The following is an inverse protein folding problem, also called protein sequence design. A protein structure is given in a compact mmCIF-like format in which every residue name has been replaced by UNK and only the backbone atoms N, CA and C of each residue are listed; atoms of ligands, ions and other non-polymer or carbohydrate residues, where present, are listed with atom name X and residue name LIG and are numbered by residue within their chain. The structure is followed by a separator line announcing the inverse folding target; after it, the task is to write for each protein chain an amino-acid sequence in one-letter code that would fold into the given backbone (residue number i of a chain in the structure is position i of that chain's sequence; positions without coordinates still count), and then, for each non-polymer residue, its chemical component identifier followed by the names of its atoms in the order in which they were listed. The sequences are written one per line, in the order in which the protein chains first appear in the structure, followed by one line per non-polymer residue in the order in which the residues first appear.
data_IF_872293003961
#
_entry.id   IF_872293003961
#
_cell.length_a   1.000
_cell.length_b   1.000
_cell.length_c   1.000
_cell.angle_alpha   90.00
_cell.angle_beta   90.00
_cell.angle_gamma   90.00
#
_symmetry.space_group_name_H-M   'P 1'
#
loop_
_entity.id
_entity.type
_entity.pdbx_description
1 polymer ?
#
# COMPACT_ATOMS: atom_id res chain seq x y z
N UNK A 1 -12.76 4.29 -1.18
CA UNK A 1 -11.75 4.59 -0.07
C UNK A 1 -12.01 6.00 0.39
N UNK A 2 -11.11 6.48 1.81
CA UNK A 2 -10.74 6.97 2.02
C UNK A 2 -9.58 8.01 1.76
N UNK A 3 -9.73 9.36 1.29
CA UNK A 3 -8.62 10.25 1.06
C UNK A 3 -8.74 11.94 2.16
N UNK A 4 -7.32 11.17 2.83
CA UNK A 4 -6.91 12.54 3.99
C UNK A 4 -6.02 12.88 3.22
N UNK A 5 -5.93 14.34 3.34
CA UNK A 5 -5.21 15.16 3.67
C UNK A 5 -4.16 15.47 5.02
N UNK A 6 -3.08 15.07 5.39
CA UNK A 6 -1.99 14.60 6.60
C UNK A 6 -1.31 16.33 6.31
N UNK A 7 -1.16 16.59 5.52
CA UNK A 7 -0.29 17.93 4.88
C UNK A 7 -1.04 18.75 3.66
N UNK A 8 -1.85 19.56 4.05
CA UNK A 8 -2.75 20.58 2.76
C UNK A 8 -1.89 21.70 2.86
N UNK A 9 -1.05 22.56 2.20
CA UNK A 9 -0.19 23.76 2.57
C UNK A 9 -0.58 24.88 1.21
N UNK A 10 -0.91 23.96 0.21
CA UNK A 10 -1.20 24.42 -1.15
C UNK A 10 0.14 24.33 -2.24
N UNK A 11 0.94 23.52 -1.68
CA UNK A 11 2.14 23.17 -2.23
C UNK A 11 1.88 22.55 -3.91
N UNK A 12 3.00 22.80 -4.52
CA UNK A 12 3.07 22.62 -6.10
C UNK A 12 3.07 20.60 -6.78
N UNK A 13 3.59 20.48 -5.42
CA UNK A 13 3.85 18.67 -5.40
C UNK A 13 2.51 18.19 -4.01
N UNK A 14 2.64 16.52 -4.66
CA UNK A 14 1.67 15.82 -4.10
C UNK A 14 2.51 14.72 -3.67
N UNK A 15 2.62 14.07 -2.55
CA UNK A 15 2.81 12.63 -2.39
C UNK A 15 0.79 11.99 -2.04
N UNK A 16 1.15 11.25 -2.82
CA UNK A 16 0.02 10.73 -2.82
C UNK A 16 -0.10 9.29 -2.56
N UNK A 17 -0.45 9.06 -1.04
CA UNK A 17 -0.01 7.20 -0.62
C UNK A 17 -1.27 6.49 -0.52
N UNK A 18 -0.87 4.97 -1.27
CA UNK A 18 -1.50 4.34 -1.05
C UNK A 18 -1.40 2.97 0.35
N UNK A 19 -2.33 3.30 0.88
CA UNK A 19 -1.50 2.28 2.46
C UNK A 19 -2.04 1.14 1.92
N UNK A 20 -1.62 -0.15 2.80
CA UNK A 20 -2.12 -1.24 3.46
C UNK A 20 -3.13 -1.57 3.54
N UNK A 21 -4.11 -2.68 3.51
CA UNK A 21 -4.99 -3.24 4.17
C UNK A 21 -4.97 -2.67 5.77
N UNK A 22 -6.19 -2.24 6.37
CA UNK A 22 -5.99 -1.67 7.89
C UNK A 22 -4.90 -0.74 8.39
N UNK A 23 -4.93 0.15 7.86
CA UNK A 23 -4.08 1.23 7.88
C UNK A 23 -4.83 2.40 8.30
N UNK A 24 -5.23 3.24 9.02
CA UNK A 24 -5.56 4.69 9.47
C UNK A 24 -4.88 5.91 8.99
N UNK A 25 -4.97 7.10 9.18
CA UNK A 25 -3.90 8.24 9.07
C UNK A 25 -3.19 7.89 10.70
N UNK A 26 -3.35 7.84 11.68
CA UNK A 26 -2.74 7.68 12.50
C UNK A 26 -1.04 6.97 12.44
N UNK A 27 -1.38 5.99 11.51
CA UNK A 27 -0.22 5.68 11.60
C UNK A 27 0.86 6.00 10.58
N UNK A 28 0.65 6.74 9.87
CA UNK A 28 1.75 7.56 8.78
C UNK A 28 1.34 9.02 8.72
N UNK A 29 1.14 10.01 10.41
CA UNK A 29 0.89 10.88 10.38
C UNK A 29 2.62 11.63 10.07
N UNK A 30 3.26 11.41 9.20
CA UNK A 30 4.70 12.26 9.14
C UNK A 30 4.20 13.47 8.36
N UNK A 31 5.49 13.99 8.58
CA UNK A 31 5.35 15.36 7.88
C UNK A 31 5.77 15.36 6.35
N UNK A 32 5.24 15.98 5.49
CA UNK A 32 5.58 15.66 3.56
C UNK A 32 6.85 16.33 3.65
N UNK A 33 7.28 15.62 2.42
CA UNK A 33 8.56 16.17 1.77
C UNK A 33 8.23 18.17 1.28
N UNK A 34 9.47 18.55 1.49
CA UNK A 34 9.57 20.00 1.43
C UNK A 34 9.31 20.28 -0.35
N UNK A 35 7.97 21.17 -0.10
CA UNK A 35 7.37 21.21 -1.64
C UNK A 35 6.08 20.31 -2.05
N UNK A 36 5.79 19.70 -0.89
CA UNK A 36 4.91 18.57 -1.45
C UNK A 36 3.53 18.49 -0.31
N UNK A 37 2.03 18.92 -0.38
CA UNK A 37 1.34 18.15 0.33
C UNK A 37 1.53 16.47 0.41
N UNK A 38 0.70 16.22 1.16
CA UNK A 38 0.48 14.61 1.63
C UNK A 38 -0.91 14.07 1.57
N UNK A 39 -1.27 13.55 0.64
CA UNK A 39 -2.65 12.89 0.84
C UNK A 39 -2.20 11.09 0.75
N UNK A 40 -3.19 10.67 2.09
CA UNK A 40 -2.69 9.03 1.93
C UNK A 40 -4.68 8.83 2.03
N UNK A 41 -4.34 7.54 1.24
CA UNK A 41 -5.49 6.74 0.79
C UNK A 41 -5.34 5.25 1.57
N UNK A 42 -6.91 5.33 2.51
CA UNK A 42 -7.18 3.86 2.98
C UNK A 42 -8.62 3.35 3.35
N UNK A 43 -8.54 2.71 4.04
CA UNK A 43 -10.20 2.58 3.91
C UNK A 43 -10.79 1.69 3.12
N UNK A 44 -10.53 0.95 2.48
CA UNK A 44 -11.29 0.15 0.79
C UNK A 44 -12.20 0.11 1.05
N UNK A 45 -13.27 0.11 1.65
CA UNK A 45 -14.63 0.07 2.10
C UNK A 45 -15.72 0.27 0.85
N UNK A 46 -14.90 1.44 0.24
CA UNK A 46 -15.24 1.49 -1.32
C UNK A 46 -13.94 1.84 -2.08
N UNK A 47 -14.19 1.93 -3.78
CA UNK A 47 -13.00 2.00 -4.61
C UNK A 47 -13.58 3.05 -5.15
N UNK A 48 -13.55 3.98 -4.68
CA UNK A 48 -14.55 4.97 -4.98
C UNK A 48 -12.99 5.88 -4.95
N UNK A 49 -12.85 7.01 -5.84
CA UNK A 49 -11.89 7.87 -5.39
C UNK A 49 -12.03 9.13 -6.26
N UNK A 50 -11.23 10.78 -5.60
CA UNK A 50 -12.31 11.69 -5.58
C UNK A 50 -11.29 12.47 -6.94
N UNK A 51 -11.47 12.12 -8.11
CA UNK A 51 -10.11 13.15 -8.78
C UNK A 51 -9.60 14.29 -9.23
N UNK A 52 -10.74 15.04 -8.71
CA UNK A 52 -10.73 16.58 -8.44
C UNK A 52 -9.23 16.92 -7.95
N UNK A 53 -9.24 16.25 -6.86
CA UNK A 53 -8.12 16.61 -5.47
C UNK A 53 -6.42 16.66 -6.58
N UNK A 54 -6.69 15.72 -7.61
CA UNK A 54 -4.97 15.64 -8.34
C UNK A 54 -5.06 17.21 -9.24
N UNK A 55 -6.06 17.57 -9.82
CA UNK A 55 -6.36 18.51 -10.51
C UNK A 55 -5.11 19.73 -10.91
N UNK A 56 -5.15 20.40 -9.12
CA UNK A 56 -4.15 21.79 -9.50
C UNK A 56 -2.70 21.32 -8.88
N UNK A 57 -2.31 20.07 -8.99
CA UNK A 57 -1.01 19.57 -8.45
C UNK A 57 0.06 20.10 -10.11
N UNK A 58 1.32 20.20 -9.85
CA UNK A 58 1.99 20.24 -11.18
C UNK A 58 2.96 18.77 -11.22
N UNK A 59 2.95 17.68 -10.26
CA UNK A 59 3.85 16.96 -10.08
C UNK A 59 3.40 16.35 -8.81
N UNK A 60 3.14 15.04 -9.08
CA UNK A 60 2.50 13.95 -7.98
C UNK A 60 3.37 12.79 -8.30
N UNK A 61 4.20 12.42 -7.04
CA UNK A 61 4.72 11.25 -6.39
C UNK A 61 3.71 10.28 -5.78
N UNK A 62 3.52 9.27 -6.58
CA UNK A 62 2.89 7.79 -6.38
C UNK A 62 3.93 7.12 -5.44
N UNK A 63 3.07 6.62 -3.96
CA UNK A 63 3.35 5.46 -3.35
C UNK A 63 2.46 4.49 -3.27
N UNK A 64 2.90 3.48 -3.36
CA UNK A 64 1.59 2.25 -2.93
C UNK A 64 2.12 1.33 -2.09
N UNK A 65 1.96 0.70 -0.71
CA UNK A 65 1.84 -0.45 0.19
C UNK A 65 1.06 -1.29 -0.47
N UNK A 66 1.44 -2.90 -0.27
CA UNK A 66 0.61 -4.25 -0.20
C UNK A 66 -0.54 -4.01 -0.84
N UNK A 67 -1.81 -4.08 -0.27
CA UNK A 67 -2.94 -3.97 -1.41
C UNK A 67 -3.34 -2.87 -1.76
N UNK A 68 -2.89 -1.18 -1.42
CA UNK A 68 -2.42 -0.50 -2.27
C UNK A 68 -2.16 -0.53 -3.67
N UNK A 69 -1.21 -1.28 -3.47
CA UNK A 69 -0.08 -1.24 -4.96
C UNK A 69 -1.27 -1.87 -6.22
N UNK A 70 -2.32 -2.55 -5.63
CA UNK A 70 -3.25 -3.24 -6.76
C UNK A 70 -4.68 -2.09 -6.60
N UNK A 71 -4.79 -1.27 -5.83
CA UNK A 71 -5.53 -0.51 -5.36
C UNK A 71 -5.25 1.12 -6.23
N UNK A 72 -4.05 1.35 -5.73
CA UNK A 72 -3.69 2.09 -6.79
C UNK A 72 -3.90 1.81 -8.43
N UNK A 73 -3.18 0.63 -8.73
CA UNK A 73 -3.12 0.19 -10.30
C UNK A 73 -4.45 0.33 -10.64
N UNK A 74 -5.26 -0.25 -10.03
CA UNK A 74 -6.83 -0.18 -10.75
C UNK A 74 -7.20 1.41 -10.74
N UNK A 75 -6.89 2.23 -9.38
CA UNK A 75 -7.89 3.48 -9.96
C UNK A 75 -7.08 4.30 -10.96
N UNK A 76 -6.04 4.51 -10.99
CA UNK A 76 -5.09 4.97 -12.02
C UNK A 76 -4.93 4.13 -13.49
N UNK A 77 -4.88 3.17 -13.58
CA UNK A 77 -5.86 2.40 -15.15
C UNK A 77 -5.84 2.79 -15.96
N UNK A 78 -5.12 3.46 -17.05
CA UNK A 78 -5.64 4.51 -18.29
C UNK A 78 -5.49 5.82 -18.06
N UNK A 79 -5.10 6.31 -17.37
CA UNK A 79 -5.54 7.66 -16.62
C UNK A 79 -4.10 8.31 -16.47
N UNK A 80 -3.77 9.58 -17.69
CA UNK A 80 -2.45 10.04 -17.55
C UNK A 80 -2.63 11.38 -16.44
N UNK A 81 -1.79 11.76 -15.56
CA UNK A 81 -1.66 12.37 -14.67
C UNK A 81 -0.17 12.77 -15.15
N UNK A 82 0.36 14.03 -14.37
CA UNK A 82 1.50 14.40 -13.73
C UNK A 82 2.42 13.66 -12.56
N UNK A 83 2.67 12.31 -13.26
CA UNK A 83 3.17 11.43 -12.42
C UNK A 83 5.45 11.58 -12.39
N UNK A 84 5.46 12.22 -11.39
CA UNK A 84 7.17 12.30 -11.21
C UNK A 84 7.69 11.39 -10.81
N UNK A 85 7.12 10.35 -9.87
CA UNK A 85 7.70 8.94 -9.83
C UNK A 85 6.38 8.22 -8.94
N UNK A 86 6.37 6.57 -9.76
CA UNK A 86 5.27 5.88 -8.96
C UNK A 86 5.87 4.78 -8.53
N UNK A 87 5.99 4.46 -6.83
CA UNK A 87 6.94 3.34 -6.38
C UNK A 87 5.97 2.10 -5.24
N UNK A 88 6.04 1.05 -6.10
CA UNK A 88 5.53 0.18 -5.44
C UNK A 88 5.99 -0.72 -4.42
N UNK A 89 5.49 -0.65 -2.73
CA UNK A 89 6.41 -1.10 -1.79
C UNK A 89 5.80 -2.64 -1.58
N UNK A 90 6.44 -3.93 -1.47
CA UNK A 90 5.58 -5.08 -0.72
C UNK A 90 4.24 -5.27 -1.19
N UNK A 91 3.95 -5.13 -2.35
CA UNK A 91 2.76 -5.78 -2.97
C UNK A 91 2.90 -6.07 -4.62
N UNK A 92 1.67 -6.68 -4.99
CA UNK A 92 1.72 -6.85 -6.92
C UNK A 92 0.26 -6.48 -6.90
N UNK A 93 0.60 -6.78 -8.74
CA UNK A 93 -0.19 -6.67 -9.47
C UNK A 93 -1.57 -7.66 -9.29
N UNK A 94 -1.28 -8.54 -8.99
CA UNK A 94 -2.29 -9.95 -7.79
C UNK A 94 -2.26 -10.60 -6.52
N UNK A 95 -2.82 -9.41 -5.96
CA UNK A 95 -2.92 -9.58 -4.31
C UNK A 95 -3.51 -10.72 -3.69
N UNK A 96 -4.15 -11.40 -4.71
CA UNK A 96 -5.03 -13.06 -4.06
C UNK A 96 -4.51 -13.96 -5.37
N UNK A 97 -3.14 -14.47 -4.86
CA UNK A 97 -2.81 -15.20 -5.99
C UNK A 97 -1.51 -16.54 -5.31
N UNK A 98 -1.75 -17.67 -5.36
CA UNK A 98 -0.66 -18.65 -4.83
C UNK A 98 0.42 -18.35 -5.50
N UNK A 99 1.18 -18.05 -6.63
CA UNK A 99 2.72 -17.86 -7.45
C UNK A 99 2.78 -16.18 -6.96
N UNK A 100 2.31 -15.40 -7.18
CA UNK A 100 2.16 -13.81 -7.54
C UNK A 100 1.72 -13.08 -6.45
N UNK A 101 1.18 -13.40 -5.32
CA UNK A 101 0.57 -12.64 -4.34
C UNK A 101 0.43 -13.32 -2.90
N UNK A 102 -0.59 -12.92 -2.28
CA UNK A 102 -1.11 -13.82 -0.76
C UNK A 102 -1.36 -14.67 -1.04
N UNK A 103 -1.06 -16.38 -0.91
CA UNK A 103 -1.60 -17.48 -1.11
C UNK A 103 -3.45 -17.43 -0.71
N UNK A 104 -4.07 -18.08 -1.70
CA UNK A 104 -5.83 -17.87 -1.54
C UNK A 104 -5.76 -18.66 -0.27
N UNK A 105 -5.48 -19.71 -0.30
CA UNK A 105 -5.89 -19.78 1.13
C UNK A 105 -5.52 -19.44 2.72
N UNK A 106 -4.33 -18.50 2.62
CA UNK A 106 -4.00 -17.63 3.47
C UNK A 106 -4.90 -16.18 3.76
N UNK A 107 -5.21 -15.84 2.29
CA UNK A 107 -6.30 -14.58 2.29
C UNK A 107 -7.36 -15.37 3.15
N UNK A 108 -7.98 -15.95 2.26
CA UNK A 108 -9.89 -16.44 2.52
C UNK A 108 -9.51 -16.98 4.00
N UNK A 109 -8.58 -17.86 4.00
CA UNK A 109 -8.62 -18.18 5.90
C UNK A 109 -8.60 -17.08 7.07
N UNK A 110 -8.04 -15.61 6.38
CA UNK A 110 -7.96 -14.90 6.86
C UNK A 110 -8.90 -13.82 7.17
N UNK A 111 -9.73 -13.80 5.85
CA UNK A 111 -11.21 -13.02 5.97
C UNK A 111 -12.42 -14.17 6.76
N UNK A 112 -12.11 -15.32 6.74
CA UNK A 112 -13.32 -16.35 7.04
C UNK A 112 -13.28 -16.45 8.40
N UNK A 113 -11.66 -16.24 8.98
CA UNK A 113 -11.95 -16.94 10.40
C UNK A 113 -11.30 -15.27 11.71
N UNK A 114 -11.70 -13.84 10.75
CA UNK A 114 -11.45 -13.02 10.87
C UNK A 114 -11.83 -12.50 12.50
N UNK A 115 -11.06 -12.19 13.37
CA UNK A 115 -11.53 -12.22 15.09
C UNK A 115 -9.99 -10.57 15.25
N UNK A 116 -10.14 -10.55 16.58
CA UNK A 116 -9.13 -9.81 17.14
C UNK A 116 -7.83 -10.89 17.21
N UNK A 117 -7.85 -12.04 17.83
CA UNK A 117 -6.77 -13.06 17.78
C UNK A 117 -6.30 -12.83 16.12
N UNK A 118 -6.94 -13.25 15.19
CA UNK A 118 -6.67 -13.40 13.85
C UNK A 118 -5.89 -12.02 13.42
N UNK A 119 -5.97 -11.37 13.64
CA UNK A 119 -5.62 -9.58 13.39
C UNK A 119 -4.30 -9.41 14.14
N UNK A 120 -4.22 -9.67 15.68
CA UNK A 120 -3.09 -9.81 16.09
C UNK A 120 -1.82 -10.40 15.66
N UNK A 121 -1.96 -11.71 14.99
CA UNK A 121 -1.43 -12.35 14.57
C UNK A 121 -0.80 -12.18 13.48
N UNK A 122 -1.56 -11.36 12.32
CA UNK A 122 -1.69 -10.68 11.39
C UNK A 122 -0.47 -9.72 11.60
N UNK A 123 -0.65 -8.68 12.16
CA UNK A 123 0.48 -8.00 12.70
C UNK A 123 1.54 -8.19 13.04
N UNK A 124 1.69 -9.26 14.06
CA UNK A 124 2.81 -9.99 13.76
C UNK A 124 3.51 -10.47 13.19
N UNK A 125 2.95 -11.30 11.82
CA UNK A 125 3.63 -11.78 10.69
C UNK A 125 4.26 -10.62 10.05
N UNK A 126 3.28 -9.32 9.84
CA UNK A 126 3.55 -8.27 9.04
C UNK A 126 4.70 -7.45 9.67
N UNK A 127 5.12 -7.30 10.57
CA UNK A 127 6.32 -6.60 11.49
C UNK A 127 7.31 -7.22 11.89
N UNK A 128 7.16 -8.58 11.58
CA UNK A 128 8.44 -9.96 12.07
C UNK A 128 9.01 -9.78 13.42
N UNK A 129 8.07 -8.80 13.85
CA UNK A 129 8.64 -8.65 15.65
C UNK A 129 7.15 -8.04 16.77
N UNK A 130 6.90 -8.96 17.71
CA UNK A 130 5.82 -8.89 18.43
C UNK A 130 5.71 -7.20 19.01
N UNK A 131 7.25 -6.70 19.77
CA UNK A 131 7.06 -5.47 19.93
C UNK A 131 6.41 -4.40 19.01
N UNK A 132 6.76 -4.46 17.29
CA UNK A 132 6.33 -3.91 16.34
C UNK A 132 4.67 -4.10 16.20
N UNK A 133 4.06 -4.62 16.14
CA UNK A 133 2.96 -5.36 16.09
C UNK A 133 2.25 -4.82 17.38
N UNK A 134 2.86 -4.37 18.46
CA UNK A 134 2.12 -4.02 19.28
C UNK A 134 2.40 -2.10 19.54
N UNK A 135 3.32 -1.35 18.81
CA UNK A 135 3.72 -0.42 18.71
C UNK A 135 2.28 -0.16 17.21
N UNK A 136 2.16 -0.81 16.02
CA UNK A 136 1.54 -0.53 14.93
C UNK A 136 0.24 -0.53 15.90
N UNK A 137 -0.43 -1.75 16.50
CA UNK A 137 -1.28 -1.64 17.11
C UNK A 137 -1.77 -0.47 18.09
N UNK A 138 -1.06 0.42 18.71
CA UNK A 138 -1.55 1.50 19.74
C UNK A 138 -1.49 2.61 18.56
N UNK A 139 -1.26 2.66 17.27
CA UNK A 139 -1.62 3.87 16.61
C UNK A 139 -2.48 3.70 15.53
N UNK A 140 -3.31 2.72 15.53
CA UNK A 140 -4.26 2.58 14.17
C UNK A 140 -5.51 2.83 15.51
N UNK A 141 -6.68 2.98 15.16
CA UNK A 141 -8.03 2.93 16.39
C UNK A 141 -9.45 2.96 14.89
N UNK A 142 -8.84 1.84 14.07
CA UNK A 142 -10.05 0.97 13.38
C UNK A 142 -10.74 -0.01 14.28
N UNK A 143 -12.20 -0.24 14.19
CA UNK A 143 -13.03 -0.91 14.57
C UNK A 143 -12.60 -2.59 14.06
N UNK A 144 -12.78 -3.92 14.77
CA UNK A 144 -12.51 -5.08 13.73
C UNK A 144 -13.94 -5.10 12.72
N UNK A 145 -15.21 -4.90 13.00
CA UNK A 145 -15.99 -5.07 12.04
C UNK A 145 -15.97 -3.89 10.83
N UNK A 146 -15.21 -2.71 11.02
CA UNK A 146 -14.57 -1.81 9.86
C UNK A 146 -13.17 -2.61 9.10
N UNK A 147 -12.63 -3.21 9.86
CA UNK A 147 -11.44 -4.04 9.38
C UNK A 147 -11.84 -5.13 8.47
N UNK A 148 -12.71 -5.73 8.51
CA UNK A 148 -13.69 -6.68 8.29
C UNK A 148 -14.23 -6.14 7.00
N UNK A 149 -15.08 -5.52 6.86
CA UNK A 149 -15.59 -5.10 5.70
C UNK A 149 -14.71 -4.45 4.62
N UNK A 150 -13.56 -4.01 4.82
CA UNK A 150 -12.65 -3.34 3.66
C UNK A 150 -12.13 -4.59 3.37
N UNK A 151 -11.55 -5.47 4.59
CA UNK A 151 -11.28 -7.22 3.66
C UNK A 151 -11.84 -7.62 2.50
N UNK A 152 -13.38 -7.81 3.01
CA UNK A 152 -14.59 -8.26 2.21
C UNK A 152 -14.67 -7.42 0.69
N UNK A 153 -14.73 -6.30 1.16
CA UNK A 153 -14.63 -5.70 -0.14
C UNK A 153 -13.49 -5.49 -1.11
N UNK A 154 -12.12 -5.61 -0.77
CA UNK A 154 -10.89 -6.22 -1.31
C UNK A 154 -10.92 -7.71 -2.35
N UNK A 155 -11.62 -8.17 -1.15
CA UNK A 155 -11.73 -9.61 -1.76
C UNK A 155 -12.75 -9.85 -2.76
N UNK A 156 -13.97 -9.04 -2.83
CA UNK A 156 -15.09 -9.18 -3.88
C UNK A 156 -14.71 -8.19 -4.88
N UNK A 157 -13.55 -7.21 -4.87
CA UNK A 157 -13.24 -6.56 -6.10
C UNK A 157 -11.96 -6.96 -6.78
N UNK A 158 -11.17 -7.32 -6.09
CA UNK A 158 -9.60 -8.47 -6.30
C UNK A 158 -10.85 -9.92 -7.31
N UNK A 159 -11.62 -10.72 -7.00
CA UNK A 159 -12.52 -11.41 -7.17
C UNK A 159 -12.76 -10.96 -8.90
N UNK A 160 -13.93 -10.15 -8.63
CA UNK A 160 -14.30 -9.69 -9.95
C UNK A 160 -13.34 -9.18 -11.25
N UNK A 161 -12.32 -9.03 -10.59
CA UNK A 161 -11.15 -8.26 -11.90
C UNK A 161 -10.04 -9.39 -12.08
N UNK A 162 -10.09 -10.45 -11.62
CA UNK A 162 -9.51 -11.86 -11.91
C UNK A 162 -8.42 -12.00 -13.01
N UNK A 163 -9.76 -11.43 -14.16
CA UNK A 163 -9.22 -12.11 -15.81
C UNK A 163 -9.17 -10.29 -16.51
N UNK A 164 -9.19 -9.34 -15.11
CA UNK A 164 -8.21 -8.09 -16.15
C UNK A 164 -7.01 -8.03 -15.98
N UNK A 165 -6.50 -7.45 -17.45
CA UNK A 165 -4.60 -7.07 -17.04
C UNK A 165 -4.66 -6.09 -17.26
N UNK A 166 -4.17 -5.80 -16.00
CA UNK A 166 -3.87 -4.45 -15.22
C UNK A 166 -2.61 -4.20 -16.15
N UNK A 167 -2.61 -3.53 -16.80
CA UNK A 167 -1.30 -3.07 -17.15
C UNK A 167 -1.08 -0.98 -16.65
N UNK A 168 -0.17 -0.94 -15.90
CA UNK A 168 0.15 -0.37 -14.91
C UNK A 168 1.59 -0.23 -14.69
N UNK A 169 2.55 1.08 -15.36
CA UNK A 169 4.02 0.65 -15.17
C UNK A 169 4.25 1.60 -13.87
N UNK A 170 4.89 0.53 -12.54
CA UNK A 170 5.88 1.30 -11.63
C UNK A 170 7.09 1.55 -11.97
N UNK A 171 7.35 2.75 -11.53
CA UNK A 171 8.71 3.23 -11.84
C UNK A 171 10.00 2.97 -10.82
N UNK A 172 9.35 2.34 -9.51
CA UNK A 172 9.89 1.70 -8.48
C UNK A 172 9.70 0.57 -8.07
N UNK A 173 10.19 -0.62 -7.72
CA UNK A 173 9.36 -1.57 -7.04
C UNK A 173 10.64 -1.75 -5.72
N UNK A 174 10.06 -1.72 -4.23
CA UNK A 174 10.86 -2.40 -3.06
C UNK A 174 10.21 -3.82 -3.05
N UNK A 175 11.11 -4.65 -2.87
CA UNK A 175 10.50 -6.01 -2.23
C UNK A 175 11.84 -6.42 -0.77
N UNK A 176 10.68 -6.44 0.86
CA UNK A 176 11.39 -6.86 1.71
C UNK A 176 11.78 -8.43 1.35
N UNK A 177 12.97 -8.82 1.70
CA UNK A 177 13.36 -10.12 1.99
C UNK A 177 12.71 -11.09 2.98
N UNK A 178 12.07 -10.38 3.86
CA UNK A 178 11.89 -10.70 5.06
C UNK A 178 9.97 -10.67 5.24
N UNK A 179 9.53 -10.08 3.87
CA UNK A 179 8.01 -10.28 3.83
C UNK A 179 7.12 -11.29 4.08
N UNK A 180 6.32 -11.76 5.08
CA UNK A 180 5.63 -12.91 5.45
C UNK A 180 3.92 -12.56 4.94
N UNK A 181 3.78 -11.67 4.50
CA UNK A 181 2.39 -11.40 3.77
C UNK A 181 2.24 -11.54 2.77
N UNK A 182 3.04 -10.58 1.56
CA UNK A 182 3.38 -11.03 0.15
C UNK A 182 4.35 -11.63 0.53
N UNK A 183 4.45 -13.23 -0.06
CA UNK A 183 6.07 -14.27 -0.13
C UNK A 183 6.82 -13.52 -1.07
N UNK A 184 8.01 -13.19 -0.42
CA UNK A 184 9.20 -13.07 -1.11
C UNK A 184 8.99 -13.75 -2.72
N UNK A 185 9.41 -15.29 -2.60
CA UNK A 185 9.63 -15.69 -3.94
C UNK A 185 8.20 -15.38 -4.54
N UNK A 186 6.84 -14.89 -4.10
CA UNK A 186 5.78 -14.74 -4.86
C UNK A 186 5.96 -13.22 -5.42
N UNK A 187 6.19 -12.08 -4.75
CA UNK A 187 6.50 -10.79 -5.36
C UNK A 187 7.76 -11.04 -6.17
N UNK A 188 8.97 -12.27 -6.45
CA UNK A 188 9.83 -11.80 -7.19
C UNK A 188 9.58 -12.68 -8.73
N UNK A 189 8.74 -12.92 -9.05
CA UNK A 189 7.75 -14.24 -9.64
C UNK A 189 6.44 -12.68 -10.14
N UNK A 190 6.09 -12.09 -9.56
CA UNK A 190 5.18 -11.24 -10.10
C UNK A 190 5.44 -10.37 -10.86
N UNK A 191 7.13 -9.98 -10.30
CA UNK A 191 7.66 -8.48 -10.80
C UNK A 191 8.71 -9.11 -11.55
N UNK A 192 8.90 -10.51 -12.09
CA UNK A 192 9.76 -10.89 -13.23
C UNK A 192 9.57 -9.99 -14.22
N UNK A 193 10.96 -9.61 -14.82
CA UNK A 193 11.14 -8.97 -16.02
C UNK A 193 10.76 -7.37 -15.64
N UNK A 194 10.71 -6.74 -14.39
CA UNK A 194 11.12 -5.57 -14.18
C UNK A 194 11.69 -5.03 -13.21
N UNK A 195 12.95 -4.28 -13.35
CA UNK A 195 13.97 -3.67 -12.01
C UNK A 195 13.15 -3.51 -10.93
N UNK A 196 13.84 -4.72 -9.68
CA UNK A 196 13.32 -3.91 -8.79
C UNK A 196 14.54 -3.61 -7.36
N UNK A 197 14.12 -3.68 -6.07
CA UNK A 197 15.01 -3.10 -5.20
C UNK A 197 14.83 -3.98 -3.81
N UNK A 198 15.85 -5.17 -3.98
CA UNK A 198 15.80 -5.82 -2.57
C UNK A 198 15.80 -4.66 -0.79
N UNK A 199 15.31 -5.46 0.20
CA UNK A 199 15.52 -4.53 0.64
C UNK A 199 15.14 -5.76 2.26
N UNK A 200 16.49 -5.56 3.16
CA UNK A 200 16.16 -6.24 4.39
C UNK A 200 15.43 -5.95 5.34
N UNK A 201 13.95 -6.07 5.30
CA UNK A 201 12.77 -5.41 5.68
C UNK A 201 11.97 -6.58 5.47
N UNK A 202 11.10 -6.09 6.74
CA UNK A 202 9.37 -7.52 7.08
C UNK A 202 8.97 -6.44 6.14
N UNK A 203 7.14 -6.92 5.73
CA UNK A 203 5.84 -6.31 5.24
C UNK A 203 5.64 -5.17 5.51
N UNK A 204 5.78 -4.58 7.02
CA UNK A 204 5.59 -3.37 7.45
C UNK A 204 7.29 -2.69 8.50
N UNK A 205 7.74 -1.93 7.74
CA UNK A 205 8.98 -1.29 8.51
C UNK A 205 8.86 0.65 8.91
N UNK A 206 8.89 1.18 10.01
CA UNK A 206 8.40 2.10 10.11
C UNK A 206 9.40 3.28 9.83
N UNK A 207 10.58 2.82 9.95
CA UNK A 207 11.66 3.61 9.82
C UNK A 207 11.94 3.71 8.25
N UNK A 208 11.89 2.59 7.62
CA UNK A 208 11.50 2.94 5.94
C UNK A 208 10.49 3.72 5.50
N UNK A 209 9.14 3.24 6.04
CA UNK A 209 7.67 4.41 5.51
C UNK A 209 8.23 5.83 5.88
N UNK A 210 8.95 6.06 7.37
CA UNK A 210 9.11 7.60 7.35
C UNK A 210 10.09 8.01 6.72
N UNK A 211 11.20 7.70 6.04
CA UNK A 211 12.34 7.96 4.96
C UNK A 211 11.50 8.11 3.23
N UNK A 212 10.28 7.55 3.15
CA UNK A 212 9.81 7.44 2.24
C UNK A 212 8.58 8.57 2.33
N UNK A 213 8.12 8.92 3.06
CA UNK A 213 7.21 9.92 3.24
C UNK A 213 8.21 11.09 3.31
N UNK A 214 8.84 11.65 4.40
CA UNK A 214 9.74 12.64 4.52
C UNK A 214 10.66 12.79 2.91
N UNK A 215 10.72 12.22 1.80
CA UNK A 215 11.47 12.11 0.72
C UNK A 215 12.36 12.06 0.49
N UNK A 216 13.43 11.23 0.93
CA UNK A 216 14.50 10.72 0.69
C UNK A 216 15.17 10.71 -0.40
N UNK A 217 15.85 11.64 -0.73
CA UNK A 217 16.25 11.41 -2.49
C UNK A 217 17.07 10.29 -2.88
N UNK A 218 17.46 9.25 -2.34
CA UNK A 218 17.81 8.01 -3.13
C UNK A 218 16.80 7.23 -2.84
N UNK A 219 15.63 7.31 -2.29
CA UNK A 219 14.43 6.66 -2.87
C UNK A 219 13.45 6.95 -3.53
N UNK A 220 13.49 8.58 -4.07
CA UNK A 220 12.68 9.19 -5.39
C UNK A 220 13.24 9.77 -6.18
N UNK A 221 14.62 8.87 -6.47
CA UNK A 221 15.48 8.82 -7.82
C UNK A 221 15.48 7.88 -8.54
N UNK A 222 14.56 7.96 -9.62
CA UNK A 222 15.11 6.94 -11.30
C UNK A 222 16.38 6.84 -11.45
N UNK A 223 16.37 5.15 -11.77
CA UNK A 223 17.56 4.62 -11.80
C UNK A 223 17.92 4.30 -12.95
#
# INVERSE_FOLDING_TARGET
MKQQFIVNENRPGLLLFFAGWGCDENLFAESAPFGYDYMLCYDYSSMDFDFSVLANYQSIRLMAWSMGVWVATKTFLDKPFNWEMKMAINGTLSPKDDCNGIPKVIFEGTLNQFSANTLSRFRKRMCASSQQAELYSRKTDRSIESLKEELTTLNREIDRSAEEKLSFTWDKIIIGRQDLIFPFKNQMNAWAGHNFELREMPHYDASFFTLCIQGEDSLWTRH
#
